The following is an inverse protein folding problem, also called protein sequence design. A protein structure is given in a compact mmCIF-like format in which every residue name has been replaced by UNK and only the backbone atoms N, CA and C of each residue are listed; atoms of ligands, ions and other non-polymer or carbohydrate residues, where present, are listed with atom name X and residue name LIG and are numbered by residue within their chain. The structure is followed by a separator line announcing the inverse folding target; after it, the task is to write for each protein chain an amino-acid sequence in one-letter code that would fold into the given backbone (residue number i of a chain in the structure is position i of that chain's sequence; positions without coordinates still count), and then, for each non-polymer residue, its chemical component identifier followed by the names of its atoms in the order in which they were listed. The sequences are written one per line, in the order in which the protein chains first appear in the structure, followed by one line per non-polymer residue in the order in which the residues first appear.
data_IF_186521613720
#
_entry.id   IF_186521613720
#
_cell.length_a   1.000
_cell.length_b   1.000
_cell.length_c   1.000
_cell.angle_alpha   90.00
_cell.angle_beta   90.00
_cell.angle_gamma   90.00
#
_symmetry.space_group_name_H-M   'P 1'
#
loop_
_entity.id
_entity.type
_entity.pdbx_description
1 polymer ?
#
# COMPACT_ATOMS: atom_id res chain seq x y z
N UNK A 1 6.84 14.82 26.96
CA UNK A 1 5.49 14.82 26.53
C UNK A 1 5.44 14.19 25.18
N UNK A 2 5.28 12.58 25.06
CA UNK A 2 5.57 12.00 23.89
C UNK A 2 3.68 11.78 22.67
N UNK A 3 3.89 12.81 21.71
CA UNK A 3 3.11 12.98 20.66
C UNK A 3 3.42 11.69 20.26
N UNK A 4 2.34 10.67 20.72
CA UNK A 4 1.91 9.72 20.01
C UNK A 4 1.60 9.78 18.62
N UNK A 5 2.30 9.46 17.80
CA UNK A 5 2.13 10.10 16.10
C UNK A 5 1.24 8.38 15.77
N UNK A 6 0.15 9.08 15.97
CA UNK A 6 -1.44 8.31 15.30
C UNK A 6 -0.51 8.01 14.17
N UNK A 7 -0.07 6.76 13.68
CA UNK A 7 0.05 6.39 12.03
C UNK A 7 -1.13 5.82 11.74
N UNK A 8 -1.79 7.20 10.98
CA UNK A 8 -2.60 7.38 10.14
C UNK A 8 -3.09 6.58 9.01
N UNK A 9 -3.38 5.08 9.07
CA UNK A 9 -3.74 4.58 7.68
C UNK A 9 -5.30 4.91 6.93
N UNK A 10 -5.21 5.30 5.64
CA UNK A 10 -6.19 5.64 5.23
C UNK A 10 -7.14 4.55 4.30
N UNK A 11 -8.22 4.82 4.39
CA UNK A 11 -8.95 3.48 3.74
C UNK A 11 -9.96 4.18 2.50
N UNK A 12 -10.02 3.52 1.67
CA UNK A 12 -10.92 3.89 0.00
C UNK A 12 -11.38 2.47 -0.25
N UNK A 13 -13.03 2.83 -0.44
CA UNK A 13 -13.66 1.92 -0.96
C UNK A 13 -13.69 1.95 -2.62
N UNK A 14 -13.47 1.05 -3.39
CA UNK A 14 -14.25 1.18 -4.59
C UNK A 14 -16.06 1.37 -5.14
N UNK A 15 -16.41 2.52 -4.99
CA UNK A 15 -18.06 2.73 -4.92
C UNK A 15 -18.67 1.41 -6.06
N UNK A 16 -17.90 1.38 -7.01
CA UNK A 16 -18.84 0.20 -8.40
C UNK A 16 -18.48 -1.15 -8.19
N UNK A 17 -17.96 -1.39 -6.43
CA UNK A 17 -17.91 -2.56 -5.72
C UNK A 17 -18.12 -2.68 -4.42
N UNK A 18 -18.85 -4.16 -4.23
CA UNK A 18 -19.21 -4.10 -2.39
C UNK A 18 -18.18 -4.11 -1.98
N UNK A 19 -18.35 -3.83 -0.59
CA UNK A 19 -17.74 -3.94 0.71
C UNK A 19 -17.15 -5.38 0.87
N UNK A 20 -15.69 -5.39 1.10
CA UNK A 20 -15.00 -7.43 1.43
C UNK A 20 -15.47 -7.84 -0.11
N UNK A 21 -15.75 -7.90 -1.10
CA UNK A 21 -15.70 -8.58 -1.97
C UNK A 21 -14.57 -8.04 -3.18
N UNK A 22 -13.41 -8.93 -2.95
CA UNK A 22 -12.30 -8.96 -3.67
C UNK A 22 -11.04 -8.52 -3.60
N UNK A 23 -10.10 -8.47 -3.83
CA UNK A 23 -8.45 -8.23 -3.01
C UNK A 23 -8.20 -6.67 -2.49
N UNK A 24 -7.46 -6.67 -1.49
CA UNK A 24 -6.99 -5.46 -0.86
C UNK A 24 -5.71 -4.89 -1.64
N UNK A 25 -5.74 -3.92 -1.94
CA UNK A 25 -4.72 -3.04 -2.68
C UNK A 25 -4.02 -2.47 -1.65
N UNK A 26 -2.95 -3.10 -0.86
CA UNK A 26 -1.80 -2.33 0.33
C UNK A 26 -1.28 -1.26 -0.61
N UNK A 27 -0.91 -0.36 -0.39
CA UNK A 27 -0.24 0.45 -1.10
C UNK A 27 1.15 1.48 -0.34
N UNK A 28 2.41 1.12 -0.52
CA UNK A 28 3.35 1.09 0.33
C UNK A 28 4.31 2.62 -0.02
N UNK A 29 4.78 3.33 0.68
CA UNK A 29 5.32 4.94 0.29
C UNK A 29 6.79 4.90 0.41
N UNK A 30 7.54 3.72 1.16
CA UNK A 30 8.78 3.58 1.99
C UNK A 30 8.61 4.17 2.98
N UNK A 31 8.11 3.84 3.72
CA UNK A 31 7.99 4.74 5.24
C UNK A 31 7.79 4.23 6.54
N UNK A 32 8.19 4.25 7.48
CA UNK A 32 7.71 3.33 8.76
C UNK A 32 6.25 2.85 8.93
N UNK A 33 5.46 3.46 8.49
CA UNK A 33 3.11 3.56 8.20
C UNK A 33 3.74 2.55 7.45
N UNK A 34 4.22 2.13 6.56
CA UNK A 34 3.84 1.02 5.78
C UNK A 34 3.67 -0.51 6.70
N UNK A 35 4.28 -0.42 7.86
CA UNK A 35 3.82 -1.71 8.65
C UNK A 35 2.31 -1.84 9.17
N UNK A 36 1.83 -0.57 9.32
CA UNK A 36 0.26 -0.28 9.25
C UNK A 36 -0.34 -0.46 8.47
N UNK A 37 -0.17 0.17 7.63
CA UNK A 37 -0.73 -1.00 5.70
C UNK A 37 -0.79 -2.17 6.29
N UNK A 38 -0.02 -2.42 6.01
CA UNK A 38 0.22 -3.98 6.08
C UNK A 38 -0.49 -5.28 7.14
N UNK A 39 -0.55 -4.57 8.44
CA UNK A 39 -1.05 -4.94 9.50
C UNK A 39 -2.80 -5.01 8.93
N UNK A 40 -3.14 -3.32 8.54
CA UNK A 40 -4.92 -2.61 8.44
C UNK A 40 -5.04 -4.29 7.08
N UNK A 41 -4.24 -4.27 6.03
CA UNK A 41 -4.66 -4.90 5.25
C UNK A 41 -4.84 -6.44 5.52
N UNK A 42 -3.72 -7.38 6.49
CA UNK A 42 -4.14 -8.37 6.98
C UNK A 42 -5.30 -8.32 7.80
N UNK A 43 -5.39 -7.70 8.60
CA UNK A 43 -6.74 -7.22 9.13
C UNK A 43 -8.18 -7.72 8.18
N UNK A 44 -7.96 -7.28 7.05
CA UNK A 44 -9.15 -6.70 6.57
C UNK A 44 -9.14 -7.78 5.52
N UNK A 45 -7.85 -8.94 5.47
CA UNK A 45 -7.91 -9.75 4.45
C UNK A 45 -8.52 -11.18 5.51
N UNK A 46 -8.65 -11.33 6.42
CA UNK A 46 -8.76 -12.49 7.51
C UNK A 46 -10.17 -13.24 7.45
N UNK A 47 -11.14 -12.26 6.26
CA UNK A 47 -12.04 -13.59 5.78
C UNK A 47 -11.93 -13.98 4.23
N UNK A 48 -10.30 -14.12 4.19
CA UNK A 48 -9.45 -14.82 2.99
C UNK A 48 -9.39 -14.35 1.71
N UNK A 49 -9.68 -12.61 2.03
CA UNK A 49 -9.65 -12.05 0.49
C UNK A 49 -7.83 -12.17 0.73
N UNK A 50 -7.36 -11.92 -0.94
CA UNK A 50 -6.11 -11.93 -1.39
C UNK A 50 -5.54 -10.28 -1.24
N UNK A 51 -4.55 -10.28 -0.78
CA UNK A 51 -3.75 -8.98 -0.58
C UNK A 51 -2.97 -8.62 -1.70
N UNK A 52 -2.57 -7.51 -2.30
CA UNK A 52 -1.78 -7.04 -3.87
C UNK A 52 -1.35 -5.65 -2.79
N UNK A 53 0.18 -6.16 -2.97
CA UNK A 53 1.28 -5.00 -2.35
C UNK A 53 1.72 -4.56 -3.32
N UNK A 54 1.00 -3.12 -3.56
CA UNK A 54 2.00 -2.10 -4.09
C UNK A 54 3.03 -1.34 -3.98
N UNK A 55 4.23 -0.96 -3.71
CA UNK A 55 4.91 -0.37 -3.78
C UNK A 55 5.05 1.37 -4.52
N UNK A 56 5.16 2.21 -3.75
CA UNK A 56 5.04 3.44 -4.92
C UNK A 56 6.74 3.50 -4.95
N UNK A 57 6.83 3.59 -6.85
CA UNK A 57 8.05 3.94 -7.15
C UNK A 57 8.11 5.02 -8.30
N UNK A 58 9.34 5.68 -7.95
CA UNK A 58 9.44 7.16 -8.99
C UNK A 58 9.83 6.39 -10.11
N UNK A 59 8.93 7.33 -11.21
CA UNK A 59 9.19 7.04 -12.72
C UNK A 59 10.43 7.83 -12.89
N UNK A 60 11.35 7.17 -13.86
CA UNK A 60 12.11 7.89 -14.23
C UNK A 60 12.27 8.57 -15.71
N UNK A 61 11.18 8.08 -16.15
CA UNK A 61 10.71 8.90 -17.42
C UNK A 61 10.63 8.26 -18.60
N UNK A 62 10.30 8.21 -19.69
CA UNK A 62 10.79 7.36 -21.09
C UNK A 62 12.16 7.29 -21.25
N UNK A 63 12.60 6.51 -21.72
CA UNK A 63 13.96 5.91 -22.86
C UNK A 63 13.58 4.84 -23.62
N UNK A 64 14.13 5.57 -24.31
CA UNK A 64 14.83 4.74 -26.14
C UNK A 64 15.56 4.00 -25.78
N UNK A 65 16.48 4.06 -24.83
CA UNK A 65 17.54 3.33 -24.97
C UNK A 65 17.06 1.49 -23.89
N UNK A 66 17.30 0.40 -25.06
CA UNK A 66 16.52 -0.69 -24.14
C UNK A 66 17.45 -1.23 -23.04
N UNK A 67 18.71 -1.05 -22.67
CA UNK A 67 19.39 -1.33 -21.74
C UNK A 67 19.33 -0.05 -20.72
N UNK A 68 19.22 0.88 -20.84
CA UNK A 68 18.54 1.70 -19.80
C UNK A 68 16.59 1.35 -19.38
N UNK A 69 16.12 0.84 -20.29
CA UNK A 69 14.68 0.16 -19.97
C UNK A 69 14.83 -0.93 -19.18
N UNK A 70 15.33 -1.91 -19.24
CA UNK A 70 16.11 -3.24 -19.07
C UNK A 70 17.01 -2.68 -17.24
N UNK A 71 17.42 -2.21 -17.22
CA UNK A 71 17.76 -1.53 -15.92
C UNK A 71 17.29 -0.92 -15.09
N UNK A 72 16.32 0.16 -15.82
CA UNK A 72 15.18 0.25 -14.73
C UNK A 72 14.27 -0.89 -14.43
N UNK A 73 13.54 -1.38 -15.50
CA UNK A 73 12.85 -2.43 -14.99
C UNK A 73 13.34 -3.55 -13.54
N UNK A 74 14.70 -3.46 -13.72
CA UNK A 74 15.07 -4.71 -12.54
C UNK A 74 14.97 -3.79 -11.86
N UNK A 75 15.39 -2.41 -11.36
CA UNK A 75 15.35 -1.55 -10.35
C UNK A 75 13.80 -1.70 -9.54
N UNK A 76 12.96 -0.79 -10.70
CA UNK A 76 11.76 -1.61 -10.56
C UNK A 76 11.12 -2.64 -9.45
N UNK A 77 11.93 -3.62 -9.74
CA UNK A 77 11.67 -5.03 -9.07
C UNK A 77 11.91 -5.12 -8.11
N UNK A 78 13.59 -4.74 -8.22
CA UNK A 78 14.23 -4.77 -6.54
C UNK A 78 13.86 -3.89 -5.18
N UNK A 79 13.42 -2.50 -5.62
CA UNK A 79 11.96 -1.56 -4.98
C UNK A 79 11.38 -2.77 -4.59
N UNK A 80 10.46 -2.58 -5.29
CA UNK A 80 8.96 -3.45 -5.34
C UNK A 80 9.06 -4.95 -4.04
N UNK A 81 10.40 -5.41 -4.50
CA UNK A 81 10.77 -6.62 -3.57
C UNK A 81 11.22 -5.83 -2.14
N UNK A 82 12.12 -5.24 -2.05
CA UNK A 82 12.65 -4.90 -0.58
C UNK A 82 11.16 -3.90 -0.12
N UNK A 83 10.56 -3.11 -0.71
CA UNK A 83 9.37 -2.85 0.13
C UNK A 83 8.31 -3.95 0.74
N UNK A 84 8.12 -5.12 -0.33
CA UNK A 84 7.08 -6.40 0.09
C UNK A 84 8.21 -6.99 0.93
N UNK A 85 9.48 -7.22 0.96
CA UNK A 85 10.28 -8.15 2.02
C UNK A 85 10.07 -7.37 3.53
N UNK A 86 9.94 -6.04 3.32
CA UNK A 86 9.55 -5.25 5.11
C UNK A 86 8.15 -5.75 5.48
N UNK A 87 7.01 -5.42 4.76
CA UNK A 87 6.16 -5.84 5.32
C UNK A 87 5.17 -7.58 5.52
N UNK A 88 6.42 -8.29 4.81
CA UNK A 88 6.43 -9.86 4.24
C UNK A 88 6.23 -10.45 5.95
N UNK A 89 7.08 -10.24 6.74
CA UNK A 89 6.72 -10.69 7.95
C UNK A 89 5.08 -10.71 9.14
N UNK A 90 4.69 -9.57 8.84
CA UNK A 90 3.17 -9.02 9.02
C UNK A 90 2.48 -9.88 8.40
N UNK A 91 2.50 -9.71 6.89
CA UNK A 91 1.27 -10.48 6.02
C UNK A 91 1.56 -12.15 6.05
N UNK A 92 2.43 -12.97 6.48
CA UNK A 92 3.09 -13.82 6.30
C UNK A 92 2.58 -14.57 7.86
N UNK A 93 2.32 -14.21 9.22
CA UNK A 93 2.25 -14.49 10.29
C UNK A 93 0.50 -14.43 10.35
N UNK A 94 -0.11 -13.67 9.55
CA UNK A 94 -1.18 -13.45 9.38
C UNK A 94 -2.39 -14.22 8.68
N UNK A 95 -1.34 -15.19 8.14
CA UNK A 95 -1.77 -16.40 6.67
C UNK A 95 -2.10 -15.78 5.51
N UNK A 96 -1.47 -14.59 5.15
CA UNK A 96 -2.63 -13.48 4.03
C UNK A 96 -1.57 -14.20 3.02
N UNK A 97 -1.87 -14.77 2.22
CA UNK A 97 -1.44 -14.50 0.98
C UNK A 97 -1.36 -13.49 0.22
N UNK A 98 0.22 -12.88 -0.77
CA UNK A 98 -0.13 -12.00 -1.34
C UNK A 98 0.57 -11.92 -2.54
N UNK A 99 0.36 -11.02 -3.61
CA UNK A 99 1.17 -10.57 -4.41
C UNK A 99 1.77 -9.34 -4.32
N UNK A 100 3.07 -9.10 -5.44
CA UNK A 100 3.17 -7.69 -5.46
C UNK A 100 3.26 -6.51 -6.66
N UNK A 101 3.11 -5.23 -6.75
CA UNK A 101 2.84 -4.96 -8.13
C UNK A 101 3.33 -3.52 -8.09
N UNK A 102 4.06 -2.89 -8.97
CA UNK A 102 4.79 -1.42 -8.82
C UNK A 102 3.47 -0.67 -8.71
N UNK A 103 3.39 0.49 -8.29
CA UNK A 103 3.13 1.61 -8.14
C UNK A 103 3.55 2.77 -8.96
N UNK A 104 3.85 3.23 -10.01
CA UNK A 104 4.66 3.87 -10.53
C UNK A 104 4.14 5.51 -10.58
N UNK A 105 4.50 5.75 -9.86
CA UNK A 105 4.51 7.63 -9.94
C UNK A 105 5.42 8.20 -11.08
N UNK A 106 4.24 9.53 -11.64
CA UNK A 106 4.93 10.34 -12.17
C UNK A 106 6.54 10.86 -12.03
N UNK A 107 7.39 11.05 -13.29
CA UNK A 107 8.55 11.75 -12.91
C UNK A 107 8.70 13.22 -12.24
N UNK A 108 9.15 13.46 -11.18
CA UNK A 108 9.33 14.48 -10.21
C UNK A 108 7.95 14.51 -9.43
N UNK A 109 7.28 13.35 -9.21
CA UNK A 109 6.48 13.82 -8.43
C UNK A 109 6.52 13.97 -6.63
N UNK A 110 6.43 14.84 -6.06
CA UNK A 110 6.85 15.44 -4.73
C UNK A 110 5.99 14.13 -3.91
N UNK A 111 7.24 14.14 -2.61
CA UNK A 111 6.45 13.16 -1.25
C UNK A 111 5.60 14.19 -0.62
N UNK A 112 4.78 12.94 -0.59
CA UNK A 112 3.42 13.13 -0.22
C UNK A 112 2.04 12.74 -0.78
N UNK A 113 1.18 13.76 -1.27
CA UNK A 113 -0.38 12.88 -1.47
C UNK A 113 -0.06 11.60 -2.79
N UNK A 114 -0.79 10.78 -2.50
CA UNK A 114 -0.40 9.96 -3.56
C UNK A 114 -1.28 9.83 -5.19
N UNK A 115 -1.12 10.04 -6.58
CA UNK A 115 -2.25 10.50 -7.54
C UNK A 115 -3.01 10.02 -7.63
N UNK A 116 -4.34 10.09 -7.50
CA UNK A 116 -5.32 9.41 -7.25
C UNK A 116 -5.62 8.67 -8.60
N UNK A 117 -5.25 9.09 -9.87
CA UNK A 117 -5.15 8.28 -11.14
C UNK A 117 -4.55 7.02 -11.41
N UNK A 118 -3.36 7.22 -10.73
CA UNK A 118 -2.05 6.44 -10.39
C UNK A 118 -3.16 4.85 -9.64
N UNK A 119 -2.95 5.62 -8.32
CA UNK A 119 -3.66 4.60 -7.27
C UNK A 119 -5.26 3.87 -8.51
N UNK A 120 -6.07 4.36 -8.86
CA UNK A 120 -7.20 4.39 -9.22
C UNK A 120 -7.12 3.29 -10.98
N UNK A 121 -6.19 3.84 -11.30
CA UNK A 121 -5.47 2.39 -12.48
C UNK A 121 -5.33 1.32 -12.13
N UNK A 122 -4.24 1.12 -10.88
CA UNK A 122 -3.47 -0.17 -10.00
C UNK A 122 -4.97 -0.58 -9.50
N UNK A 123 -5.50 -0.28 -8.94
CA UNK A 123 -7.12 -0.86 -8.42
C UNK A 123 -8.35 -1.68 -9.32
N UNK A 124 -8.34 -1.01 -10.29
CA UNK A 124 -8.95 -1.32 -11.41
C UNK A 124 -8.11 -2.25 -12.42
N UNK A 125 -6.97 -2.07 -12.57
CA UNK A 125 -6.51 -3.81 -13.16
C UNK A 125 -6.09 -4.74 -12.08
N UNK A 126 -6.01 -4.30 -10.79
CA UNK A 126 -6.28 -5.79 -9.88
C UNK A 126 -7.35 -5.95 -9.71
N UNK A 127 -8.41 -5.55 -9.96
CA UNK A 127 -9.53 -5.80 -9.54
C UNK A 127 -9.75 -5.66 -8.14
N UNK A 128 -9.14 -4.69 -7.15
CA UNK A 128 -8.95 -4.26 -6.15
C UNK A 128 -10.24 -3.31 -5.41
N UNK A 129 -11.17 -4.16 -4.18
CA UNK A 129 -12.11 -3.25 -3.84
C UNK A 129 -12.48 -2.08 -2.76
N UNK A 130 -10.95 -2.68 -1.96
CA UNK A 130 -10.24 -1.74 -1.27
C UNK A 130 -9.10 -1.63 -0.95
N UNK A 131 -8.57 0.04 -1.12
CA UNK A 131 -7.03 0.42 -1.28
C UNK A 131 -6.99 0.79 0.23
N UNK A 132 -5.46 0.17 0.70
CA UNK A 132 -5.44 0.83 2.06
C UNK A 132 -3.84 1.74 1.57
N UNK A 133 -3.58 2.91 2.51
CA UNK A 133 -2.58 3.35 2.30
C UNK A 133 -2.37 4.01 3.42
N UNK A 134 -0.97 4.74 3.92
CA UNK A 134 -0.71 5.80 4.78
C UNK A 134 -0.96 7.10 4.35
N UNK A 135 -0.38 7.33 2.65
CA UNK A 135 -0.26 8.60 2.03
C UNK A 135 -1.51 9.14 1.63
N UNK A 136 -2.41 9.83 1.92
CA UNK A 136 -3.26 10.61 1.01
C UNK A 136 -3.45 10.30 -0.17
N UNK A 137 -4.87 10.17 -1.02
CA UNK A 137 -4.57 10.60 -2.51
C UNK A 137 -4.89 11.82 -2.46
N UNK A 138 -4.06 12.03 -3.88
CA UNK A 138 -5.01 13.99 -4.41
C UNK A 138 -6.12 13.99 -4.27
N UNK A 139 -5.90 14.77 -3.52
CA UNK A 139 -7.54 15.18 -4.74
C UNK A 139 -7.64 16.52 -5.65
N UNK A 140 -8.80 16.03 -6.60
CA UNK A 140 -10.14 15.56 -5.86
C UNK A 140 -10.24 13.91 -5.62
N UNK A 141 -10.60 13.47 -4.82
CA UNK A 141 -10.50 12.01 -4.57
C UNK A 141 -11.95 11.67 -6.03
N UNK A 142 -11.13 10.91 -6.87
CA UNK A 142 -11.88 10.58 -8.05
C UNK A 142 -13.36 9.64 -7.41
N UNK A 143 -14.11 9.92 -7.94
CA UNK A 143 -15.94 9.55 -8.03
C UNK A 143 -16.33 8.10 -7.62
N UNK A 144 -14.99 7.33 -8.11
CA UNK A 144 -15.33 5.77 -7.84
C UNK A 144 -14.50 5.26 -6.65
N UNK A 145 -14.27 6.36 -5.66
CA UNK A 145 -13.33 5.90 -4.76
C UNK A 145 -14.42 6.79 -3.38
N UNK A 146 -14.79 5.99 -2.43
CA UNK A 146 -15.39 6.54 -1.28
C UNK A 146 -13.84 6.44 -0.28
N UNK A 147 -13.68 7.73 0.72
CA UNK A 147 -13.44 7.57 1.83
C UNK A 147 -14.34 6.49 2.58
N UNK A 148 -13.62 5.17 2.95
CA UNK A 148 -13.89 4.57 4.03
C UNK A 148 -13.69 4.78 5.31
N UNK A 149 -14.57 4.82 6.66
CA UNK A 149 -14.00 5.52 7.70
C UNK A 149 -12.64 4.92 8.24
N UNK A 150 -11.52 5.64 8.77
CA UNK A 150 -10.41 5.35 9.38
C UNK A 150 -10.66 4.29 9.94
N UNK A 151 -9.86 2.79 9.97
CA UNK A 151 -10.04 1.91 10.46
C UNK A 151 -8.85 2.62 11.65
N UNK A 152 -8.85 3.11 12.47
CA UNK A 152 -7.83 3.62 13.73
C UNK A 152 -7.24 2.11 13.98
N UNK A 153 -5.76 1.80 13.04
CA UNK A 153 -5.31 0.24 14.43
C UNK A 153 -4.61 1.06 15.27
N UNK A 154 -5.30 0.98 16.70
CA UNK A 154 -4.21 1.29 17.19
C UNK A 154 -3.23 0.44 17.95
N UNK A 155 -2.25 1.37 17.81
CA UNK A 155 -0.65 0.65 18.40
C UNK A 155 -0.74 -0.10 19.62
N UNK A 156 -1.66 -0.94 20.20
CA UNK A 156 -1.45 -1.55 21.13
C UNK A 156 -0.92 -2.78 21.64
N UNK A 157 -0.82 -4.03 20.10
CA UNK A 157 0.27 -4.85 20.16
C UNK A 157 1.85 -4.84 20.01
N UNK A 158 2.14 -3.85 20.30
CA UNK A 158 3.71 -3.70 19.96
C UNK A 158 4.62 -3.87 20.71
N UNK A 159 4.49 -3.25 22.33
CA UNK A 159 5.34 -3.46 23.54
C UNK A 159 4.58 -4.46 24.40
N UNK A 160 4.87 -5.75 24.77
CA UNK A 160 5.12 -6.65 25.94
C UNK A 160 5.61 -8.10 25.84
N UNK A 161 6.90 -8.13 25.17
CA UNK A 161 7.65 -9.86 25.62
C UNK A 161 9.06 -9.69 25.25
N UNK A 162 9.84 -8.26 25.82
CA UNK A 162 11.33 -8.74 26.24
C UNK A 162 11.30 -8.03 27.33
N UNK A 163 11.41 -8.76 28.55
CA UNK A 163 11.95 -8.76 30.04
C UNK A 163 10.93 -9.32 31.28
N UNK A 164 11.74 -10.83 30.66
CA UNK A 164 11.71 -11.73 32.16
C UNK A 164 12.64 -13.43 31.55
N UNK A 165 13.59 -12.87 31.80
CA UNK A 165 14.49 -14.09 31.99
C UNK A 165 15.96 -13.60 33.25
#
# INVERSE_FOLDING_TARGET
MSTTERTAVTLYQAADRSPGSGPILAVLTDGFTDLAVAATAARLAADGRPVIVAAAVRGSGPSINALLHQARATRIAADVAAAAGRVSPILQRAGVMFQTTPLLLPVGWPDGPLPARSVRRLARRTRAATVVTAAPLTRPIPDWLTFAAPSIVDDHDGVALASRR
#
